data_IF_958814077330
#
_entry.id   IF_958814077330
#
_cell.length_a   1.000
_cell.length_b   1.000
_cell.length_c   1.000
_cell.angle_alpha   90.00
_cell.angle_beta   90.00
_cell.angle_gamma   90.00
#
_symmetry.space_group_name_H-M   'P 1'
#
loop_
_entity.id
_entity.type
_entity.pdbx_description
1 polymer ?
#
# COMPACT_ATOMS: atom_id res chain seq x y z
N UNK A 1 17.57 -1.53 -21.89
CA UNK A 1 16.87 -0.52 -22.13
C UNK A 1 16.52 0.83 -21.01
N UNK A 2 16.63 1.64 -20.98
CA UNK A 2 16.28 2.63 -19.73
C UNK A 2 15.09 2.53 -19.36
N UNK A 3 14.79 2.87 -18.21
CA UNK A 3 13.25 2.44 -17.95
C UNK A 3 12.63 3.71 -18.25
N UNK A 4 11.71 4.13 -18.70
CA UNK A 4 10.96 5.32 -19.64
C UNK A 4 10.42 6.18 -18.35
N UNK A 5 10.03 7.36 -18.37
CA UNK A 5 9.68 8.02 -16.80
C UNK A 5 8.10 7.58 -16.77
N UNK A 6 7.41 7.63 -18.03
CA UNK A 6 5.91 7.28 -17.67
C UNK A 6 5.94 5.99 -17.56
N UNK A 7 6.55 5.08 -17.38
CA UNK A 7 6.44 3.42 -17.69
C UNK A 7 6.79 3.15 -15.90
N UNK A 8 7.85 3.92 -15.38
CA UNK A 8 8.09 4.02 -13.97
C UNK A 8 7.25 4.51 -13.45
N UNK A 9 6.17 6.03 -13.58
CA UNK A 9 5.21 6.40 -13.33
C UNK A 9 3.90 5.54 -13.03
N UNK A 10 3.76 4.97 -13.68
CA UNK A 10 2.66 4.04 -14.16
C UNK A 10 2.80 2.97 -12.89
N UNK A 11 4.43 2.33 -12.73
CA UNK A 11 3.84 1.34 -12.11
C UNK A 11 4.25 1.73 -10.55
N UNK A 12 4.87 2.95 -10.30
CA UNK A 12 4.77 3.19 -8.88
C UNK A 12 3.76 3.66 -8.32
N UNK A 13 2.54 4.50 -9.51
CA UNK A 13 1.01 4.66 -9.21
C UNK A 13 0.49 3.45 -8.90
N UNK A 14 0.62 2.47 -9.71
CA UNK A 14 -0.34 0.74 -9.13
C UNK A 14 0.25 0.31 -8.25
N UNK A 15 2.08 0.25 -7.32
CA UNK A 15 2.37 0.22 -6.30
C UNK A 15 1.66 0.57 -5.13
N UNK A 16 0.85 1.96 -5.37
CA UNK A 16 -0.38 2.29 -4.31
C UNK A 16 -1.32 1.77 -4.31
N UNK A 17 -1.77 1.17 -5.29
CA UNK A 17 -3.21 0.43 -5.20
C UNK A 17 -3.68 0.05 -4.30
N UNK A 18 -4.60 -0.19 -3.60
CA UNK A 18 -5.34 -0.44 -2.43
C UNK A 18 -5.70 -2.22 -2.89
N UNK A 19 -5.34 -2.58 -3.67
CA UNK A 19 -5.97 -4.01 -4.17
C UNK A 19 -4.74 -4.49 -4.50
N UNK A 20 -4.73 -6.02 -3.65
CA UNK A 20 -3.32 -6.39 -3.93
C UNK A 20 -2.37 -7.03 -4.42
N UNK A 21 -3.68 -7.11 -5.72
CA UNK A 21 -3.11 -8.09 -6.86
C UNK A 21 -1.89 -7.01 -7.99
N UNK A 22 -2.80 -6.03 -8.32
CA UNK A 22 -1.93 -4.85 -8.94
C UNK A 22 -0.71 -4.12 -8.08
N UNK A 23 -0.88 -4.18 -7.00
CA UNK A 23 0.56 -3.94 -6.11
C UNK A 23 1.17 -4.37 -6.40
N UNK A 24 1.36 -5.99 -5.82
CA UNK A 24 1.86 -7.34 -6.21
C UNK A 24 2.52 -7.24 -7.34
N UNK A 25 1.99 -6.98 -8.60
CA UNK A 25 2.47 -7.19 -9.77
C UNK A 25 3.30 -6.01 -10.21
N UNK A 26 2.68 -4.82 -9.68
CA UNK A 26 3.72 -3.75 -10.19
C UNK A 26 4.96 -3.74 -8.85
N UNK A 27 5.27 -3.70 -7.75
CA UNK A 27 6.52 -4.39 -7.43
C UNK A 27 7.20 -5.18 -8.03
N UNK A 28 6.76 -6.61 -8.48
CA UNK A 28 7.50 -7.51 -9.21
C UNK A 28 7.82 -7.04 -10.62
N UNK A 29 7.17 -6.11 -11.10
CA UNK A 29 7.83 -5.51 -12.63
C UNK A 29 9.01 -4.74 -11.89
N UNK A 30 9.24 -4.13 -11.13
CA UNK A 30 9.80 -2.90 -10.94
C UNK A 30 11.20 -3.54 -10.34
N UNK A 31 11.11 -4.54 -9.65
CA UNK A 31 12.05 -5.28 -9.36
C UNK A 31 12.74 -6.19 -10.38
N UNK A 32 12.21 -5.79 -11.32
CA UNK A 32 12.97 -6.99 -12.39
C UNK A 32 13.49 -5.94 -13.40
N UNK A 33 13.10 -4.42 -13.39
CA UNK A 33 13.77 -3.29 -13.59
C UNK A 33 14.56 -2.56 -13.15
N UNK A 34 15.04 -2.82 -11.74
CA UNK A 34 15.99 -2.23 -10.88
C UNK A 34 17.23 -2.07 -11.45
N UNK A 35 17.67 -3.30 -12.18
CA UNK A 35 19.23 -3.14 -12.86
C UNK A 35 19.39 -1.90 -13.90
N UNK A 36 18.08 -1.49 -14.58
CA UNK A 36 17.86 -0.96 -15.34
C UNK A 36 17.81 0.46 -15.27
N UNK A 37 17.84 1.08 -13.85
CA UNK A 37 17.17 2.38 -13.65
C UNK A 37 18.66 2.88 -13.15
N UNK A 38 18.16 4.68 -13.37
CA UNK A 38 19.24 5.24 -12.75
C UNK A 38 19.34 5.48 -10.90
N UNK A 39 20.09 5.77 -10.78
CA UNK A 39 20.31 5.75 -9.24
C UNK A 39 18.90 7.18 -8.78
N UNK A 40 18.32 7.85 -9.77
CA UNK A 40 17.37 8.83 -8.92
C UNK A 40 15.94 8.29 -9.24
N UNK A 41 16.05 6.84 -10.12
CA UNK A 41 14.87 6.04 -10.56
C UNK A 41 14.68 5.09 -9.27
N UNK A 42 16.06 4.49 -9.00
CA UNK A 42 16.18 3.69 -7.83
C UNK A 42 15.45 4.21 -6.13
N UNK A 43 15.97 5.25 -6.19
CA UNK A 43 15.88 6.29 -5.03
C UNK A 43 14.22 6.50 -4.89
N UNK A 44 13.64 6.85 -6.31
CA UNK A 44 11.62 7.12 -6.13
C UNK A 44 11.13 5.60 -6.12
N UNK A 45 12.00 4.82 -6.31
CA UNK A 45 10.80 3.20 -5.96
C UNK A 45 10.94 2.73 -4.76
N UNK A 46 12.41 2.64 -4.28
CA UNK A 46 12.66 3.51 -2.70
C UNK A 46 11.56 3.51 -1.59
N UNK A 47 11.30 5.14 -1.85
CA UNK A 47 10.76 5.64 -1.48
C UNK A 47 9.22 5.32 -1.55
N UNK A 48 8.60 4.88 -3.12
CA UNK A 48 7.29 4.81 -2.94
C UNK A 48 7.22 3.07 -2.05
N UNK A 49 8.23 2.19 -2.61
CA UNK A 49 7.87 1.01 -1.39
C UNK A 49 7.70 1.73 -0.06
N UNK A 50 8.68 2.65 0.41
CA UNK A 50 8.66 2.78 2.41
C UNK A 50 6.86 3.41 2.31
N UNK A 51 6.37 4.24 1.38
CA UNK A 51 5.29 4.54 1.31
C UNK A 51 4.27 4.01 1.60
N UNK A 52 3.99 3.08 0.60
CA UNK A 52 2.56 2.15 0.04
C UNK A 52 2.79 1.25 1.37
N UNK A 53 4.14 0.96 2.38
CA UNK A 53 4.37 0.16 3.58
C UNK A 53 3.57 0.82 4.43
N UNK A 54 3.95 2.37 4.53
CA UNK A 54 2.96 2.97 5.78
C UNK A 54 1.31 3.40 5.63
N UNK A 55 1.12 3.31 3.99
CA UNK A 55 -0.31 3.61 4.06
C UNK A 55 -0.95 2.21 4.17
N UNK A 56 -0.28 0.75 3.95
CA UNK A 56 -0.74 0.00 4.36
C UNK A 56 -0.66 -0.89 6.02
N UNK A 57 0.09 -0.21 6.48
CA UNK A 57 0.02 -0.34 8.23
C UNK A 57 -0.98 0.38 9.08
N UNK A 58 -1.45 2.39 8.27
CA UNK A 58 -2.07 2.66 8.61
C UNK A 58 -3.89 2.72 8.23
N UNK A 59 -3.81 1.52 7.03
CA UNK A 59 -5.12 1.17 6.75
C UNK A 59 -5.64 0.02 7.69
N UNK A 60 -4.27 -1.00 7.83
CA UNK A 60 -4.36 -1.96 9.05
C UNK A 60 -5.03 -1.64 10.51
N UNK A 61 -4.34 -0.26 10.96
CA UNK A 61 -4.56 -0.17 12.39
C UNK A 61 -5.94 0.55 11.92
N UNK A 62 -6.68 1.44 10.78
CA UNK A 62 -7.77 2.32 10.42
C UNK A 62 -8.66 0.84 11.41
N UNK A 63 -8.75 -0.18 10.34
CA UNK A 63 -9.41 -1.59 10.90
C UNK A 63 -9.54 -2.06 11.63
N UNK A 64 -8.20 -2.05 12.84
CA UNK A 64 -8.43 -2.39 13.79
C UNK A 64 -9.24 -1.74 15.15
N UNK A 65 -8.97 -0.51 15.04
CA UNK A 65 -9.95 0.70 15.72
C UNK A 65 -11.53 0.87 15.09
N UNK A 66 -11.65 0.51 13.64
CA UNK A 66 -13.31 0.21 13.29
C UNK A 66 -13.69 -1.05 13.64
N UNK A 67 -12.82 -1.87 14.42
CA UNK A 67 -14.01 -3.44 14.72
C UNK A 67 -13.90 -3.02 16.01
N UNK A 68 -12.97 -2.78 16.94
CA UNK A 68 -12.93 -2.52 18.21
C UNK A 68 -14.17 -1.75 18.47
N UNK A 69 -14.55 -0.42 18.38
CA UNK A 69 -15.56 0.73 18.14
C UNK A 69 -16.87 -0.23 17.76
N UNK A 70 -17.32 -1.05 16.92
CA UNK A 70 -18.36 -1.85 16.44
C UNK A 70 -18.69 -3.17 17.60
N UNK A 71 -17.12 -3.32 18.35
CA UNK A 71 -17.53 -4.37 19.67
C UNK A 71 -18.18 -3.54 20.35
N UNK A 72 -17.28 -2.29 20.94
CA UNK A 72 -17.83 -1.63 21.80
C UNK A 72 -19.06 -1.27 21.96
N UNK A 73 -19.84 -0.92 20.81
CA UNK A 73 -21.13 -0.80 20.78
C UNK A 73 -22.35 -1.92 20.68
N UNK A 74 -22.05 -2.75 20.00
CA UNK A 74 -22.53 -3.93 20.57
C UNK A 74 -23.07 -4.26 22.04
N UNK A 75 -21.38 -4.29 22.70
CA UNK A 75 -21.32 -4.64 24.09
C UNK A 75 -22.08 -3.63 24.42
N UNK A 76 -23.08 -2.58 24.44
CA UNK A 76 -23.68 -1.71 25.19
C UNK A 76 -24.78 -1.71 25.05
N UNK A 77 -25.49 -1.90 23.31
CA UNK A 77 -26.83 -2.23 22.93
C UNK A 77 -27.29 -3.64 23.95
N UNK A 78 -26.45 -4.90 23.83
CA UNK A 78 -26.63 -5.83 24.73
C UNK A 78 -27.23 -5.78 26.15
N UNK A 79 -26.60 -4.80 26.81
CA UNK A 79 -26.53 -4.45 28.60
C UNK A 79 -28.26 -3.22 28.73
N UNK A 80 -28.72 -3.16 27.42
CA UNK A 80 -29.69 -2.17 27.22
C UNK A 80 -31.06 -3.02 27.38
N UNK A 81 -30.93 -4.51 27.04
CA UNK A 81 -32.01 -5.44 26.50
C UNK A 81 -32.33 -5.85 28.00
N UNK A 82 -31.91 -6.13 29.15
CA UNK A 82 -31.57 -6.77 30.83
C UNK A 82 -32.47 -5.83 31.61
#
# INVERSE_FOLDING_TARGET
MPVSPSQLNTLLQALHDPAPLPSYRAAATLEKLKPEMSDPQRAEYEAALASASQQRQQAAKAREEAETELLDDWDKESLQWK
#
